data_IF_988593455221
#
_entry.id   IF_988593455221
#
_cell.length_a   1.000
_cell.length_b   1.000
_cell.length_c   1.000
_cell.angle_alpha   90.00
_cell.angle_beta   90.00
_cell.angle_gamma   90.00
#
_symmetry.space_group_name_H-M   'P 1'
#
loop_
_entity.id
_entity.type
_entity.pdbx_description
1 polymer ?
#
# COMPACT_ATOMS: atom_id res chain seq x y z
N UNK A 1 5.56 1.42 -13.34
CA UNK A 1 6.77 0.85 -14.17
C UNK A 1 7.59 1.99 -14.70
N UNK A 2 8.79 2.44 -14.15
CA UNK A 2 9.69 1.86 -14.13
C UNK A 2 9.82 1.95 -12.35
N UNK A 3 8.67 3.07 -11.78
CA UNK A 3 7.76 3.36 -10.39
C UNK A 3 7.04 2.45 -9.75
N UNK A 4 7.25 2.46 -8.69
CA UNK A 4 6.19 1.69 -7.68
C UNK A 4 4.72 2.10 -7.92
N UNK A 5 4.20 1.36 -8.56
CA UNK A 5 2.61 2.01 -8.38
C UNK A 5 2.39 1.91 -7.16
N UNK A 6 0.89 2.44 -6.68
CA UNK A 6 0.28 1.82 -4.90
C UNK A 6 -1.37 2.45 -5.14
N UNK A 7 -1.98 1.69 -4.20
CA UNK A 7 -3.70 2.12 -4.60
C UNK A 7 -4.61 1.13 -2.80
N UNK A 8 -5.68 1.62 -3.92
CA UNK A 8 -6.63 0.61 -2.16
C UNK A 8 -7.37 0.00 -2.92
N UNK A 9 -7.99 -1.15 -2.21
CA UNK A 9 -9.25 -2.10 -2.80
C UNK A 9 -10.22 -1.88 -1.48
N UNK A 10 -11.65 -1.02 -2.37
CA UNK A 10 -12.37 -1.43 -1.20
C UNK A 10 -13.86 -2.18 -1.65
N UNK A 11 -14.45 -2.26 -0.70
CA UNK A 11 -15.53 -3.29 -0.75
C UNK A 11 -16.82 -2.11 -0.60
N UNK A 12 -18.08 -1.84 -0.82
CA UNK A 12 -19.15 -1.50 -0.88
C UNK A 12 -19.99 -1.81 -1.51
N UNK A 13 -21.29 -2.84 -0.24
CA UNK A 13 -22.20 -3.76 -0.27
C UNK A 13 -22.16 -5.06 -1.77
N UNK A 14 -21.17 -5.35 -0.90
CA UNK A 14 -20.32 -6.75 -2.01
C UNK A 14 -19.61 -6.15 -3.76
N UNK A 15 -19.54 -5.43 -3.64
CA UNK A 15 -19.15 -4.61 -4.69
C UNK A 15 -16.98 -4.34 -4.28
N UNK A 16 -16.35 -4.84 -4.87
CA UNK A 16 -15.41 -4.52 -5.13
C UNK A 16 -14.63 -3.75 -6.45
N UNK A 17 -13.91 -2.48 -5.65
CA UNK A 17 -13.70 -1.50 -6.37
C UNK A 17 -12.00 -1.35 -6.30
N UNK A 18 -11.30 -1.86 -7.49
CA UNK A 18 -9.43 -1.44 -7.14
C UNK A 18 -9.74 0.53 -7.79
N UNK A 19 -9.03 1.23 -6.57
CA UNK A 19 -8.74 2.40 -6.75
C UNK A 19 -7.25 3.04 -6.94
N UNK A 20 -6.36 3.39 -8.81
CA UNK A 20 -5.18 3.63 -8.48
C UNK A 20 -4.78 4.95 -7.88
N UNK A 21 -3.77 4.79 -6.74
CA UNK A 21 -3.75 6.39 -6.07
C UNK A 21 -2.50 6.62 -6.94
N UNK A 22 -2.13 8.19 -6.88
CA UNK A 22 -1.04 8.69 -7.25
C UNK A 22 0.10 8.14 -5.60
N UNK A 23 1.01 7.80 -6.36
CA UNK A 23 2.52 7.77 -5.93
C UNK A 23 2.90 9.33 -5.51
N UNK A 24 3.50 9.91 -4.46
CA UNK A 24 4.05 11.08 -4.28
C UNK A 24 5.49 11.14 -3.77
N UNK A 25 6.06 10.04 -3.46
CA UNK A 25 7.06 9.72 -3.00
C UNK A 25 8.43 10.45 -3.89
N UNK A 26 7.98 11.08 -4.91
CA UNK A 26 9.21 12.15 -5.54
C UNK A 26 9.30 12.94 -4.97
N UNK A 27 8.26 13.33 -5.70
CA UNK A 27 7.63 15.02 -4.65
C UNK A 27 8.01 14.82 -2.92
N UNK A 28 7.65 14.24 -2.04
CA UNK A 28 7.93 14.19 -0.60
C UNK A 28 9.84 14.23 -0.95
N UNK A 29 10.42 13.05 -1.70
CA UNK A 29 12.19 13.26 -1.69
C UNK A 29 12.56 14.55 -2.02
N UNK A 30 11.76 15.23 -3.12
CA UNK A 30 12.25 16.41 -3.55
C UNK A 30 12.76 17.46 -2.65
N UNK A 31 10.98 17.42 -1.49
CA UNK A 31 11.36 18.63 -1.02
C UNK A 31 11.96 18.40 0.46
N UNK A 32 12.24 16.98 0.75
CA UNK A 32 13.09 17.11 2.14
C UNK A 32 13.62 15.83 2.49
N UNK A 33 14.51 15.18 1.23
CA UNK A 33 15.49 14.22 1.29
C UNK A 33 15.71 13.87 2.22
N UNK A 34 16.46 14.58 3.50
CA UNK A 34 16.89 13.64 4.95
C UNK A 34 15.39 13.37 5.27
N UNK A 35 14.51 13.63 5.42
CA UNK A 35 13.22 12.50 6.09
C UNK A 35 12.66 11.16 4.93
N UNK A 36 12.73 11.88 3.90
CA UNK A 36 12.07 10.85 2.39
C UNK A 36 13.37 10.62 1.53
N UNK A 37 14.38 9.46 1.94
CA UNK A 37 15.83 9.39 1.33
C UNK A 37 15.26 8.44 0.18
N UNK A 38 14.20 7.95 -0.45
CA UNK A 38 14.41 7.49 -1.18
C UNK A 38 12.78 7.77 -2.50
N UNK A 39 13.33 7.31 -3.27
CA UNK A 39 12.43 8.11 -4.78
C UNK A 39 11.37 7.13 -4.84
N UNK A 40 10.28 7.36 -5.59
CA UNK A 40 9.18 6.25 -5.84
C UNK A 40 9.42 5.27 -6.94
N UNK A 41 11.18 4.52 -7.02
CA UNK A 41 11.39 3.40 -7.71
C UNK A 41 11.41 2.39 -6.57
N UNK A 42 11.62 2.59 -4.97
CA UNK A 42 11.45 1.97 -4.05
C UNK A 42 11.06 2.17 -2.95
N UNK A 43 9.93 2.99 -2.77
CA UNK A 43 8.82 3.32 -2.12
C UNK A 43 7.98 4.11 -2.76
N UNK A 44 6.73 4.06 -1.77
CA UNK A 44 5.63 5.01 -2.24
C UNK A 44 4.96 5.64 -1.12
N UNK A 45 4.24 6.97 -1.45
CA UNK A 45 3.18 7.29 -0.43
C UNK A 45 1.88 7.87 -1.25
N UNK A 46 1.26 7.31 -0.26
CA UNK A 46 -0.47 8.01 -0.94
C UNK A 46 -0.54 9.13 -1.25
N UNK A 47 -1.27 9.88 -1.81
CA UNK A 47 -1.94 11.27 -1.50
C UNK A 47 -2.86 11.37 -0.45
N UNK A 48 -2.70 11.67 0.75
CA UNK A 48 -3.39 11.84 2.00
C UNK A 48 -5.14 12.19 1.39
N UNK A 49 -5.32 13.38 0.73
CA UNK A 49 -6.34 14.13 0.13
C UNK A 49 -7.18 12.63 -0.95
N UNK A 50 -6.08 11.94 -1.30
CA UNK A 50 -7.04 11.13 -2.23
C UNK A 50 -7.36 9.83 -1.29
N UNK A 51 -6.39 9.38 -0.23
CA UNK A 51 -6.60 8.18 0.65
C UNK A 51 -8.04 8.57 1.23
N UNK A 52 -8.51 10.01 2.25
CA UNK A 52 -9.30 9.97 2.82
C UNK A 52 -10.56 9.97 2.36
N UNK A 53 -10.57 10.42 0.81
CA UNK A 53 -11.86 10.75 -0.13
C UNK A 53 -11.89 9.30 -0.72
N UNK A 54 -11.23 7.98 -0.61
CA UNK A 54 -11.40 6.86 -0.72
C UNK A 54 -12.13 6.41 0.36
N UNK A 55 -11.68 6.31 1.15
CA UNK A 55 -11.81 6.08 2.67
C UNK A 55 -13.80 6.13 2.82
N UNK A 56 -13.70 7.95 3.31
CA UNK A 56 -14.83 8.02 3.29
C UNK A 56 -15.72 7.64 2.27
N UNK A 57 -15.76 7.64 1.25
CA UNK A 57 -16.69 7.21 0.08
C UNK A 57 -17.15 5.80 0.57
N UNK A 58 -16.01 5.04 0.82
CA UNK A 58 -16.28 3.38 0.89
C UNK A 58 -17.50 3.46 2.09
N UNK A 59 -17.02 3.77 3.55
CA UNK A 59 -17.66 3.80 4.69
C UNK A 59 -18.85 4.46 4.17
N UNK A 60 -19.03 6.05 3.21
CA UNK A 60 -20.41 6.04 3.19
C UNK A 60 -21.64 5.42 2.19
N UNK A 61 -20.82 4.59 1.68
CA UNK A 61 -21.72 3.30 0.96
C UNK A 61 -22.01 2.53 1.72
N UNK A 62 -21.57 2.22 3.48
CA UNK A 62 -21.84 0.99 4.27
C UNK A 62 -20.70 0.09 3.52
N UNK A 63 -19.32 0.39 2.78
CA UNK A 63 -18.70 -0.44 3.08
C UNK A 63 -17.28 -0.21 3.57
N UNK A 64 -16.26 -1.03 3.23
CA UNK A 64 -15.06 -1.10 4.11
C UNK A 64 -13.54 -1.01 3.34
N UNK A 65 -12.46 -0.85 3.36
CA UNK A 65 -11.49 -0.94 3.03
C UNK A 65 -10.87 -2.95 2.75
N UNK A 66 -10.47 -3.07 1.58
CA UNK A 66 -10.38 -4.60 1.78
C UNK A 66 -8.52 -5.26 1.78
N UNK A 67 -7.73 -4.04 1.31
CA UNK A 67 -6.64 -4.25 0.91
C UNK A 67 -6.02 -2.95 0.51
N UNK A 68 -4.79 -2.57 0.97
CA UNK A 68 -3.67 -1.88 0.59
C UNK A 68 -2.84 -2.87 -0.57
N UNK A 69 -2.67 -2.17 -1.90
CA UNK A 69 -1.62 -2.62 -2.74
C UNK A 69 -0.31 -1.71 -3.41
N UNK A 70 0.14 -2.45 -3.27
CA UNK A 70 1.91 -1.52 -4.23
C UNK A 70 2.75 -2.53 -4.85
N UNK A 71 4.01 -1.90 -5.72
CA UNK A 71 4.15 -2.73 -6.69
C UNK A 71 5.53 -2.78 -6.46
N UNK A 72 6.34 -3.35 -6.52
CA UNK A 72 7.89 -3.66 -6.44
C UNK A 72 8.44 -3.91 -7.43
N UNK A 73 9.25 -2.61 -8.47
CA UNK A 73 9.31 -2.53 -10.11
C UNK A 73 10.93 -3.21 -9.59
N UNK A 74 11.72 -4.41 -10.00
CA UNK A 74 12.87 -5.08 -9.99
C UNK A 74 13.23 -5.69 -9.18
N UNK A 75 12.02 -5.77 -8.15
CA UNK A 75 11.98 -6.85 -6.80
C UNK A 75 11.19 -7.49 -6.63
N UNK A 76 11.52 -8.60 -5.72
CA UNK A 76 10.68 -9.90 -5.25
C UNK A 76 9.47 -9.22 -4.48
N UNK A 77 8.53 -10.26 -4.44
CA UNK A 77 7.40 -9.41 -3.65
C UNK A 77 7.69 -10.08 -2.15
N UNK A 78 8.42 -8.95 -1.34
CA UNK A 78 8.15 -8.80 -0.02
C UNK A 78 7.50 -7.71 1.14
N UNK A 79 7.36 -8.14 2.27
CA UNK A 79 7.09 -6.64 3.06
C UNK A 79 8.13 -6.12 3.49
N UNK A 80 8.66 -5.12 3.10
CA UNK A 80 9.80 -3.96 4.24
C UNK A 80 9.45 -3.76 4.76
N UNK A 81 10.72 -3.05 5.62
CA UNK A 81 10.61 -2.20 6.91
C UNK A 81 9.92 -0.83 6.54
N UNK A 82 10.65 -0.44 5.20
CA UNK A 82 9.41 1.03 5.35
C UNK A 82 8.01 0.60 4.72
N UNK A 83 7.79 -0.50 4.12
CA UNK A 83 6.36 -0.62 4.20
C UNK A 83 5.81 -0.81 4.95
N UNK A 84 6.26 -1.35 6.03
CA UNK A 84 5.50 -1.28 7.77
C UNK A 84 5.82 -0.07 8.11
N UNK A 85 6.78 0.93 7.77
CA UNK A 85 7.01 2.21 8.72
C UNK A 85 5.70 3.00 7.80
N UNK A 86 5.71 3.01 6.42
CA UNK A 86 4.23 3.70 5.56
C UNK A 86 2.96 2.74 6.33
N UNK A 87 2.68 1.95 6.61
CA UNK A 87 1.41 1.30 7.17
C UNK A 87 0.66 1.54 8.53
N UNK A 88 2.04 1.99 9.44
CA UNK A 88 1.63 2.11 10.95
C UNK A 88 1.81 3.48 11.21
N UNK A 89 0.99 4.17 11.86
CA UNK A 89 1.75 5.13 12.85
C UNK A 89 1.40 4.64 14.16
N UNK A 90 2.54 5.10 15.07
CA UNK A 90 2.53 4.53 16.54
C UNK A 90 3.04 3.30 16.96
N UNK A 91 3.04 2.60 15.69
CA UNK A 91 3.60 1.11 15.53
C UNK A 91 2.17 0.48 15.48
N UNK A 92 1.09 0.92 14.85
CA UNK A 92 0.00 -0.05 14.56
C UNK A 92 -0.94 0.78 13.39
N UNK A 93 -1.47 -0.47 12.62
CA UNK A 93 -1.98 -0.08 11.41
C UNK A 93 -3.38 0.52 11.47
N UNK A 94 -3.66 1.79 10.63
CA UNK A 94 -5.27 2.72 10.73
C UNK A 94 -6.55 0.89 10.59
N UNK A 95 -6.08 0.44 9.42
CA UNK A 95 -6.98 -0.60 9.21
C UNK A 95 -6.16 -2.50 9.02
N UNK A 96 -6.32 -2.41 10.23
CA UNK A 96 -5.32 -3.67 10.74
C UNK A 96 -6.14 -4.96 10.28
N UNK A 97 -7.72 -5.02 10.04
CA UNK A 97 -7.78 -6.40 8.75
C UNK A 97 -8.04 -6.45 7.53
N UNK A 98 -7.05 -4.78 7.14
CA UNK A 98 -6.70 -5.30 5.70
C UNK A 98 -5.94 -5.80 5.37
N UNK A 99 -5.93 -6.32 3.67
CA UNK A 99 -4.46 -7.21 3.31
C UNK A 99 -3.15 -6.21 2.47
N UNK A 100 -2.79 -6.42 2.57
CA UNK A 100 -1.05 -5.71 2.41
C UNK A 100 -0.71 -6.87 1.28
N UNK A 101 -1.05 -6.19 -0.48
CA UNK A 101 -0.92 -7.33 -1.42
C UNK A 101 0.71 -6.49 -2.15
N UNK A 102 1.63 -7.38 -2.61
CA UNK A 102 2.48 -6.52 -2.98
C UNK A 102 2.93 -7.03 -3.87
N UNK A 103 2.85 -6.68 -4.97
CA UNK A 103 2.96 -7.18 -6.60
C UNK A 103 4.83 -6.77 -7.12
N UNK A 104 5.11 -8.08 -7.07
CA UNK A 104 6.67 -7.52 -8.19
C UNK A 104 6.55 -7.77 -9.29
N UNK A 105 6.82 -6.84 -9.97
CA UNK A 105 6.78 -6.58 -11.78
C UNK A 105 8.47 -6.95 -12.23
N UNK A 106 8.95 -7.37 -12.49
CA UNK A 106 10.14 -7.84 -13.41
C UNK A 106 10.19 -7.76 -14.88
N UNK A 107 10.84 -6.87 -15.36
CA UNK A 107 11.28 -6.57 -16.71
C UNK A 107 9.78 -6.21 -17.43
N UNK A 108 9.05 -5.35 -16.48
CA UNK A 108 7.50 -4.60 -17.38
C UNK A 108 6.48 -5.94 -16.72
N UNK A 109 7.20 -7.18 -16.96
CA UNK A 109 6.11 -8.11 -16.31
C UNK A 109 5.56 -8.30 -14.85
N UNK A 110 4.25 -9.07 -14.08
CA UNK A 110 3.97 -9.27 -13.34
C UNK A 110 5.12 -10.92 -12.74
N UNK A 111 5.92 -10.77 -11.67
CA UNK A 111 6.70 -11.76 -12.05
C UNK A 111 6.09 -12.56 -10.17
N UNK A 112 5.58 -12.25 -9.81
CA UNK A 112 5.30 -12.30 -8.19
C UNK A 112 4.06 -11.94 -8.06
N UNK A 113 3.13 -12.40 -6.27
CA UNK A 113 2.29 -11.62 -6.43
C UNK A 113 1.88 -12.33 -4.44
N UNK A 114 2.27 -11.30 -3.67
CA UNK A 114 2.08 -11.71 -2.20
C UNK A 114 1.19 -11.18 -1.01
N UNK A 115 0.27 -11.67 -0.38
CA UNK A 115 -0.35 -11.27 0.69
C UNK A 115 0.02 -11.12 2.37
N UNK A 116 0.02 -9.97 2.67
CA UNK A 116 0.47 -9.80 4.21
C UNK A 116 -0.98 -9.12 5.04
N UNK A 117 -1.19 -9.84 5.93
CA UNK A 117 -1.89 -9.39 7.08
C UNK A 117 -1.21 -8.97 8.33
N UNK A 118 -1.72 -7.95 9.44
CA UNK A 118 -1.50 -7.11 10.35
C UNK A 118 -1.83 -8.56 11.78
N UNK A 119 -1.13 -8.50 12.42
CA UNK A 119 -0.52 -9.60 13.54
C UNK A 119 -0.81 -9.04 14.69
N UNK A 120 -1.46 -8.65 15.45
CA UNK A 120 -1.77 -7.62 16.92
C UNK A 120 -0.86 -8.45 18.31
N UNK A 121 -0.63 -9.80 17.70
CA UNK A 121 -0.19 -10.32 19.13
C UNK A 121 1.44 -10.19 18.84
N UNK A 122 1.51 -10.23 17.77
CA UNK A 122 3.22 -9.75 17.28
C UNK A 122 3.63 -8.01 17.14
N UNK A 123 2.59 -7.28 16.59
CA UNK A 123 2.50 -6.38 16.12
C UNK A 123 3.35 -6.50 14.94
N UNK A 124 3.44 -7.52 14.00
CA UNK A 124 3.89 -7.17 12.62
C UNK A 124 3.01 -7.96 11.59
N UNK A 125 3.47 -7.44 10.04
CA UNK A 125 2.89 -8.08 8.94
C UNK A 125 3.53 -9.47 9.04
N UNK A 126 2.25 -10.12 8.62
CA UNK A 126 2.67 -11.71 8.25
C UNK A 126 2.40 -12.13 7.06
N UNK A 127 2.65 -13.11 6.34
CA UNK A 127 2.30 -13.85 5.05
C UNK A 127 1.21 -14.31 5.55
N UNK A 128 -0.24 -13.98 4.37
CA UNK A 128 -1.54 -14.53 4.43
C UNK A 128 -1.90 -15.17 2.92
N UNK A 129 -2.68 -15.74 3.02
CA UNK A 129 -3.83 -16.21 1.63
C UNK A 129 -4.13 -15.08 0.66
N UNK A 130 -3.83 -14.98 -0.46
CA UNK A 130 -4.84 -14.20 -1.45
C UNK A 130 -5.51 -15.08 -1.86
#
# INVERSE_FOLDING_TARGET
YPLECCGIITDSSGRQTVHLCRNIQDSLHKDDPARYPRDARTAYMIDRSEFDRIVSTAIENGGKILAFYHSHPEHEAYFSEEDHAAQTVFGEPEFPDALHVVVSVMNRTVADMRCFKWDSAVKAFRPAEC
#
